data_IF_287954510383
#
_entry.id   IF_287954510383
#
_cell.length_a   1.000
_cell.length_b   1.000
_cell.length_c   1.000
_cell.angle_alpha   90.00
_cell.angle_beta   90.00
_cell.angle_gamma   90.00
#
_symmetry.space_group_name_H-M   'P 1'
#
loop_
_entity.id
_entity.type
_entity.pdbx_description
1 polymer ?
#
# COMPACT_ATOMS: atom_id res chain seq x y z
N UNK A 1 6.41 0.01 -16.09
CA UNK A 1 7.17 0.38 -14.81
C UNK A 1 5.48 0.15 -13.87
N UNK A 2 5.76 -0.63 -12.51
CA UNK A 2 4.65 -0.67 -11.74
C UNK A 2 4.51 0.45 -10.89
N UNK A 3 3.28 1.03 -10.89
CA UNK A 3 2.66 2.49 -10.24
C UNK A 3 3.44 1.97 -8.36
N UNK A 4 4.67 3.29 -8.02
CA UNK A 4 4.54 3.10 -6.64
C UNK A 4 3.76 3.92 -5.34
N UNK A 5 3.21 2.94 -4.54
CA UNK A 5 1.57 3.13 -3.51
C UNK A 5 2.94 3.53 -2.36
N UNK A 6 4.04 3.03 -1.57
CA UNK A 6 4.60 3.03 -0.74
C UNK A 6 6.08 3.30 -0.85
N UNK A 7 5.97 4.45 -0.88
CA UNK A 7 7.50 4.96 -1.11
C UNK A 7 8.71 4.75 -0.21
N UNK A 8 8.25 4.30 1.12
CA UNK A 8 8.69 3.92 2.37
C UNK A 8 9.31 2.89 2.40
N UNK A 9 8.49 1.83 1.83
CA UNK A 9 8.71 0.61 1.48
C UNK A 9 9.33 -0.31 0.09
N UNK A 10 9.42 0.90 -0.58
CA UNK A 10 9.40 0.49 -1.80
C UNK A 10 8.13 -0.51 -2.92
N UNK A 11 6.63 -0.02 -1.75
CA UNK A 11 5.74 -1.28 -2.30
C UNK A 11 5.33 -0.56 -3.54
N UNK A 12 5.00 -1.24 -4.41
CA UNK A 12 4.01 -1.39 -5.72
C UNK A 12 2.75 -1.51 -5.32
N UNK A 13 1.31 -1.09 -6.49
CA UNK A 13 0.37 -0.96 -7.22
C UNK A 13 -0.11 -2.93 -6.77
N UNK A 14 0.87 -3.44 -7.56
CA UNK A 14 0.59 -4.98 -7.80
C UNK A 14 0.56 -5.52 -6.60
N UNK A 15 1.74 -5.42 -5.83
CA UNK A 15 2.29 -6.05 -4.31
C UNK A 15 0.66 -5.58 -3.54
N UNK A 16 0.15 -4.76 -3.44
CA UNK A 16 -1.36 -4.56 -2.75
C UNK A 16 -2.30 -5.41 -3.23
N UNK A 17 -2.45 -5.25 -4.25
CA UNK A 17 -3.66 -6.06 -5.09
C UNK A 17 -3.26 -7.98 -5.32
N UNK A 18 -1.88 -8.36 -5.09
CA UNK A 18 -1.53 -9.41 -4.79
C UNK A 18 -1.69 -10.37 -3.20
N UNK A 19 -1.72 -8.88 -2.31
CA UNK A 19 -1.90 -9.06 -1.00
C UNK A 19 -3.67 -9.52 -0.72
N UNK A 20 -4.12 -8.36 -1.56
CA UNK A 20 -5.31 -8.53 -1.43
C UNK A 20 -6.15 -9.93 -2.35
N UNK A 21 -5.80 -10.01 -3.63
CA UNK A 21 -5.84 -11.32 -4.16
C UNK A 21 -5.61 -12.39 -2.92
N UNK A 22 -4.18 -12.35 -2.12
CA UNK A 22 -4.29 -13.53 -0.90
C UNK A 22 -4.85 -13.39 0.18
N UNK A 23 -6.06 -12.93 0.19
CA UNK A 23 -6.86 -12.58 1.06
C UNK A 23 -6.32 -11.39 2.21
N UNK A 24 -5.81 -10.51 2.21
CA UNK A 24 -5.48 -9.08 2.85
C UNK A 24 -6.97 -8.56 2.79
N UNK A 25 -7.70 -8.40 4.42
CA UNK A 25 -8.91 -7.41 3.78
C UNK A 25 -9.24 -6.67 4.99
N UNK A 26 -7.68 -5.61 5.54
CA UNK A 26 -7.62 -4.89 6.45
C UNK A 26 -6.07 -4.28 5.95
N UNK A 27 -5.67 -3.05 7.05
CA UNK A 27 -4.84 -2.09 6.82
C UNK A 27 -4.28 -2.82 7.87
N UNK A 28 -4.07 -3.80 8.28
CA UNK A 28 -2.90 -4.48 9.35
C UNK A 28 -2.72 -6.18 8.80
N UNK A 29 -2.91 -6.67 8.11
CA UNK A 29 -2.85 -7.54 6.53
C UNK A 29 -1.92 -6.95 5.92
N UNK A 30 -2.42 -5.72 5.09
CA UNK A 30 -1.83 -4.83 4.18
C UNK A 30 -0.12 -5.12 4.95
N UNK A 31 -0.13 -4.67 6.32
CA UNK A 31 1.18 -4.32 6.59
C UNK A 31 2.20 -5.41 6.78
N UNK A 32 1.54 -6.61 7.42
CA UNK A 32 1.93 -7.29 7.57
C UNK A 32 2.66 -7.97 6.52
N UNK A 33 1.47 -8.09 5.02
CA UNK A 33 2.08 -9.50 3.82
C UNK A 33 2.80 -8.16 2.87
N UNK A 34 2.74 -7.09 2.90
CA UNK A 34 3.76 -6.36 1.79
C UNK A 34 4.53 -5.56 2.57
N UNK A 35 4.55 -5.31 3.80
CA UNK A 35 5.56 -3.97 4.37
C UNK A 35 4.83 -2.88 4.31
N UNK A 36 4.27 -2.47 3.61
CA UNK A 36 3.54 -0.61 3.94
C UNK A 36 3.27 -0.30 4.97
N UNK A 37 3.60 1.18 5.11
CA UNK A 37 3.15 1.71 6.12
C UNK A 37 3.62 1.29 7.18
N UNK A 38 4.80 0.61 7.81
CA UNK A 38 5.97 0.26 8.48
C UNK A 38 7.07 1.04 8.83
N UNK A 39 7.59 1.77 7.72
CA UNK A 39 8.43 2.60 8.23
C UNK A 39 8.11 4.32 8.57
N UNK A 40 7.51 4.97 7.92
CA UNK A 40 6.78 5.82 8.41
C UNK A 40 7.53 7.29 8.32
N UNK A 41 8.16 7.11 7.40
CA UNK A 41 8.77 8.88 6.63
C UNK A 41 8.20 9.02 5.51
N UNK A 42 6.42 9.54 5.30
CA UNK A 42 6.04 9.69 4.52
C UNK A 42 6.47 11.02 4.13
N UNK A 43 6.62 11.82 4.89
CA UNK A 43 6.81 13.22 4.69
C UNK A 43 8.32 13.74 3.79
N UNK A 44 9.33 12.57 4.03
CA UNK A 44 10.52 12.72 3.22
C UNK A 44 10.66 11.79 1.86
N UNK A 45 9.74 11.08 1.91
CA UNK A 45 9.87 9.79 0.85
C UNK A 45 8.78 9.82 0.01
N UNK A 46 7.71 10.51 0.36
CA UNK A 46 6.51 10.18 -0.97
C UNK A 46 6.40 11.56 -1.58
N UNK A 47 6.61 11.49 -2.74
CA UNK A 47 6.01 12.89 -3.43
C UNK A 47 4.78 13.17 -3.65
N UNK A 48 3.61 12.89 -2.39
CA UNK A 48 2.26 13.06 -2.02
C UNK A 48 2.58 14.00 -0.66
N UNK A 49 3.84 13.93 0.37
CA UNK A 49 4.25 14.56 1.92
C UNK A 49 3.34 14.05 2.49
N UNK A 50 2.80 12.72 2.45
CA UNK A 50 2.11 11.98 3.16
C UNK A 50 1.71 10.89 2.93
N UNK A 51 1.12 9.85 3.91
CA UNK A 51 1.07 8.63 4.32
C UNK A 51 0.58 8.08 3.21
N UNK A 52 0.44 6.72 2.16
CA UNK A 52 0.06 5.90 1.33
C UNK A 52 -1.06 5.49 2.37
N UNK A 53 -1.23 5.49 3.05
CA UNK A 53 -2.59 4.84 3.54
C UNK A 53 -4.03 5.18 3.08
N UNK A 54 -4.09 6.40 2.48
CA UNK A 54 -5.23 6.50 1.47
C UNK A 54 -5.60 5.84 0.56
N UNK A 55 -4.17 5.40 -0.29
CA UNK A 55 -4.28 4.80 -1.61
C UNK A 55 -4.41 3.22 -1.18
N UNK A 56 -3.96 2.53 -0.38
CA UNK A 56 -4.09 1.37 0.11
C UNK A 56 -5.35 1.22 0.48
N UNK A 57 -6.57 1.85 1.30
CA UNK A 57 -7.68 1.70 1.43
C UNK A 57 -8.42 1.83 0.09
N UNK A 58 -8.38 2.75 -0.84
CA UNK A 58 -8.90 2.91 -2.00
C UNK A 58 -8.76 1.51 -2.42
N UNK A 59 -7.71 0.91 -2.68
CA UNK A 59 -7.41 -0.27 -3.56
C UNK A 59 -8.24 -1.37 -2.59
N UNK A 60 -8.19 -1.82 -0.94
CA UNK A 60 -8.97 -2.73 -0.23
C UNK A 60 -10.21 -2.55 -1.03
N UNK A 61 -11.12 -1.30 -0.81
CA UNK A 61 -12.02 -1.05 -1.30
C UNK A 61 -12.95 -0.93 -2.74
N UNK A 62 -12.04 -0.87 -3.37
CA UNK A 62 -12.55 -1.33 -5.06
C UNK A 62 -12.53 -2.61 -5.22
N UNK A 63 -14.05 -2.64 -6.23
CA UNK A 63 -14.49 -4.19 -6.32
C UNK A 63 -13.33 -4.81 -7.48
N UNK A 64 -12.82 -5.95 -7.55
CA UNK A 64 -11.83 -6.76 -7.90
C UNK A 64 -12.81 -6.78 -9.39
N UNK A 65 -12.31 -6.45 -10.60
CA UNK A 65 -13.24 -6.72 -11.82
C UNK A 65 -12.47 -7.86 -12.65
#
# INVERSE_FOLDING_TARGET
MDETVCWCSGVSKATILEAKRNGARDMDDIRRISGACTVGRCKDLSPRGRCCSMEIKRLLEAETL
#
